data_IF_320932918709
#
_entry.id   IF_320932918709
#
_cell.length_a   1.000
_cell.length_b   1.000
_cell.length_c   1.000
_cell.angle_alpha   90.00
_cell.angle_beta   90.00
_cell.angle_gamma   90.00
#
_symmetry.space_group_name_H-M   'P 1'
#
loop_
_entity.id
_entity.type
_entity.pdbx_description
1 polymer ?
#
# COMPACT_ATOMS: atom_id res chain seq x y z
N UNK A 1 -1.32 -18.15 6.60
CA UNK A 1 -0.30 -17.77 5.79
C UNK A 1 -0.38 -18.05 4.71
N UNK A 2 -0.52 -17.11 3.75
CA UNK A 2 -1.09 -17.33 2.33
C UNK A 2 0.89 -16.52 1.54
N UNK A 3 1.37 -17.29 0.69
CA UNK A 3 2.32 -16.76 0.12
C UNK A 3 2.22 -15.50 -0.83
N UNK A 4 3.15 -14.39 -0.99
CA UNK A 4 3.05 -13.65 -1.57
C UNK A 4 2.75 -14.00 -3.45
N UNK A 5 1.54 -12.94 -3.76
CA UNK A 5 1.42 -13.65 -5.41
C UNK A 5 2.61 -13.93 -6.04
N UNK A 6 3.21 -14.54 -6.75
CA UNK A 6 4.16 -14.38 -8.00
C UNK A 6 3.79 -14.29 -9.18
N UNK A 7 2.56 -13.58 -8.96
CA UNK A 7 2.53 -12.89 -10.87
C UNK A 7 1.30 -11.83 -10.31
N UNK A 8 1.23 -11.15 -11.84
CA UNK A 8 0.37 -10.50 -12.29
C UNK A 8 -1.41 -10.61 -11.33
N UNK A 9 -1.46 -12.04 -12.92
CA UNK A 9 -2.19 -12.62 -12.70
C UNK A 9 -2.94 -13.27 -11.28
N UNK A 10 -2.36 -13.87 -10.43
CA UNK A 10 -2.36 -14.22 -8.91
C UNK A 10 -2.94 -13.04 -8.17
N UNK A 11 -2.34 -12.01 -8.41
CA UNK A 11 -2.79 -10.80 -7.69
C UNK A 11 -4.04 -10.13 -8.09
N UNK A 12 -4.51 -10.30 -9.37
CA UNK A 12 -5.84 -10.09 -9.75
C UNK A 12 -6.88 -10.98 -9.09
N UNK A 13 -6.26 -12.71 -9.13
CA UNK A 13 -7.11 -13.43 -8.81
C UNK A 13 -8.03 -13.32 -7.19
N UNK A 14 -6.68 -12.65 -6.25
CA UNK A 14 -6.48 -12.32 -5.35
C UNK A 14 -7.32 -11.00 -4.80
N UNK A 15 -7.58 -10.34 -5.63
CA UNK A 15 -8.44 -9.16 -5.76
C UNK A 15 -9.90 -9.26 -5.91
N UNK A 16 -9.94 -10.73 -6.59
CA UNK A 16 -11.40 -10.38 -6.78
C UNK A 16 -11.67 -11.80 -5.95
N UNK A 17 -10.70 -12.24 -5.38
CA UNK A 17 -11.47 -12.72 -3.70
C UNK A 17 -11.68 -11.53 -2.67
N UNK A 18 -11.30 -10.71 -2.82
CA UNK A 18 -12.26 -9.39 -1.61
C UNK A 18 -13.36 -9.01 -2.06
N UNK A 19 -14.34 -9.80 -2.18
CA UNK A 19 -15.68 -9.56 -2.03
C UNK A 19 -16.22 -9.09 -0.62
N UNK A 20 -16.79 -7.84 -0.38
CA UNK A 20 -17.63 -7.77 0.71
C UNK A 20 -17.95 -6.29 0.77
N UNK A 21 -18.31 -5.63 2.09
CA UNK A 21 -18.21 -4.19 2.54
C UNK A 21 -17.59 -3.30 2.43
N UNK A 22 -16.05 -4.00 2.41
CA UNK A 22 -15.15 -3.15 2.53
C UNK A 22 -14.35 -3.19 1.23
N UNK A 23 -15.14 -3.69 0.65
CA UNK A 23 -14.59 -3.39 -1.17
C UNK A 23 -14.04 -1.88 -1.69
N UNK A 24 -15.00 -1.24 -1.69
CA UNK A 24 -14.45 0.01 -2.51
C UNK A 24 -13.21 0.38 -1.42
N UNK A 25 -13.08 -0.11 0.12
CA UNK A 25 -12.01 0.98 0.55
C UNK A 25 -10.63 0.07 0.70
N UNK A 26 -11.17 -1.08 0.52
CA UNK A 26 -9.74 -2.03 0.10
C UNK A 26 -9.23 -1.76 -1.73
N UNK A 27 -10.02 -1.60 -2.58
CA UNK A 27 -9.89 -0.53 -4.01
C UNK A 27 -9.05 0.66 -3.39
N UNK A 28 -9.41 1.64 -2.98
CA UNK A 28 -9.17 3.01 -2.50
C UNK A 28 -7.31 2.76 -2.08
N UNK A 29 -7.13 1.82 -0.58
CA UNK A 29 -6.25 1.57 -0.27
C UNK A 29 -5.09 1.34 -1.47
N UNK A 30 -5.66 0.20 -2.10
CA UNK A 30 -4.38 -0.56 -3.51
C UNK A 30 -4.17 0.28 -4.17
N UNK A 31 -4.91 1.66 -4.84
CA UNK A 31 -4.99 2.03 -5.52
C UNK A 31 -3.87 3.48 -5.28
N UNK A 32 -4.01 3.91 -3.60
CA UNK A 32 -3.13 4.59 -3.24
C UNK A 32 -1.36 4.01 -2.99
N UNK A 33 -1.69 2.60 -2.36
CA UNK A 33 -0.13 1.94 -2.51
C UNK A 33 0.41 1.90 -3.66
N UNK A 34 -0.30 1.86 -4.97
CA UNK A 34 0.13 1.59 -6.28
C UNK A 34 0.85 2.92 -6.91
N UNK A 35 -0.06 4.38 -6.47
CA UNK A 35 0.49 5.44 -6.98
C UNK A 35 2.02 5.65 -6.14
N UNK A 36 1.69 5.39 -4.64
CA UNK A 36 2.61 5.58 -4.17
C UNK A 36 3.88 4.88 -4.10
N UNK A 37 4.23 4.05 -4.57
CA UNK A 37 4.94 2.83 -4.97
C UNK A 37 5.63 3.68 -6.57
N UNK A 38 4.92 3.87 -7.32
CA UNK A 38 5.24 4.42 -8.65
C UNK A 38 6.13 5.92 -8.59
N UNK A 39 5.32 6.56 -7.56
CA UNK A 39 5.72 7.90 -7.61
C UNK A 39 7.50 7.77 -6.49
N UNK A 40 7.39 6.86 -5.93
CA UNK A 40 8.55 6.48 -4.54
C UNK A 40 9.59 5.44 -5.85
N UNK A 41 9.38 4.64 -6.89
CA UNK A 41 10.16 4.37 -8.00
C UNK A 41 11.23 5.36 -8.88
N UNK A 42 10.04 6.62 -9.29
CA UNK A 42 10.40 7.36 -10.36
C UNK A 42 11.42 8.49 -8.94
N UNK A 43 11.39 8.64 -7.90
CA UNK A 43 12.29 9.01 -7.08
C UNK A 43 13.58 9.27 -6.94
N UNK A 44 13.59 7.39 -6.44
CA UNK A 44 14.61 6.62 -6.75
C UNK A 44 15.56 6.80 -8.02
N UNK A 45 14.97 6.57 -9.27
CA UNK A 45 15.23 6.70 -9.94
C UNK A 45 16.56 7.79 -10.18
N UNK A 46 15.42 8.93 -10.35
CA UNK A 46 15.79 10.33 -10.37
C UNK A 46 16.77 10.76 -9.22
N UNK A 47 17.12 9.76 -8.07
CA UNK A 47 17.90 10.37 -7.01
C UNK A 47 19.23 9.48 -7.69
N UNK A 48 19.31 8.47 -7.97
CA UNK A 48 20.61 7.33 -9.24
C UNK A 48 21.15 8.24 -9.71
N UNK A 49 19.92 8.93 -10.69
CA UNK A 49 20.68 9.18 -11.89
C UNK A 49 21.37 10.83 -11.70
N UNK A 50 21.03 11.46 -10.42
CA UNK A 50 21.20 12.86 -10.06
C UNK A 50 22.29 12.64 -9.32
N UNK A 51 22.26 12.33 -8.14
CA UNK A 51 22.64 12.16 -6.98
C UNK A 51 23.78 11.26 -6.90
N UNK A 52 23.97 10.14 -7.50
CA UNK A 52 24.57 8.71 -7.47
C UNK A 52 24.43 8.13 -6.50
N UNK A 53 23.13 8.20 -5.46
CA UNK A 53 22.69 7.93 -4.45
C UNK A 53 21.27 6.36 -4.67
N UNK A 54 21.84 5.10 -4.62
CA UNK A 54 20.89 4.20 -4.14
C UNK A 54 20.18 4.10 -3.12
N UNK A 55 18.64 3.61 -2.65
CA UNK A 55 18.35 2.79 -1.84
C UNK A 55 18.36 0.88 -1.81
N UNK A 56 18.63 0.88 -0.77
CA UNK A 56 18.46 -0.60 -0.48
C UNK A 56 16.75 -0.77 -0.65
N UNK A 57 16.16 -2.33 -1.26
CA UNK A 57 15.21 -2.58 -0.73
C UNK A 57 14.42 -2.37 0.47
N UNK A 58 14.88 -2.42 1.93
CA UNK A 58 14.09 -2.20 2.80
C UNK A 58 13.81 -1.13 2.89
N UNK A 59 15.41 0.04 2.79
CA UNK A 59 14.98 1.31 2.83
C UNK A 59 14.01 1.74 2.20
N UNK A 60 13.71 1.20 1.18
CA UNK A 60 12.20 1.93 0.26
C UNK A 60 11.85 1.52 0.26
N UNK A 61 11.37 0.10 0.92
CA UNK A 61 9.71 -0.26 1.46
C UNK A 61 9.44 0.39 2.83
N UNK A 62 9.75 0.88 3.86
CA UNK A 62 10.07 1.57 4.75
C UNK A 62 9.70 3.25 4.15
N UNK A 63 10.18 3.50 3.41
CA UNK A 63 9.87 4.82 2.78
C UNK A 63 8.24 4.74 2.10
N UNK A 64 8.33 3.43 1.54
CA UNK A 64 5.90 3.48 0.99
C UNK A 64 5.57 3.50 2.02
N UNK A 65 5.84 2.56 3.12
CA UNK A 65 5.39 2.08 4.67
C UNK A 65 5.28 3.41 5.08
N UNK A 66 5.93 3.83 5.75
CA UNK A 66 5.73 5.97 6.08
C UNK A 66 5.03 6.24 5.58
N UNK A 67 4.75 6.25 3.49
CA UNK A 67 3.92 7.31 3.14
C UNK A 67 2.61 6.85 3.14
N UNK A 68 2.56 5.54 3.15
CA UNK A 68 0.99 5.02 3.48
C UNK A 68 0.44 5.26 4.69
N UNK A 69 1.10 5.10 5.71
CA UNK A 69 0.51 5.21 6.98
C UNK A 69 0.49 6.79 7.25
N UNK A 70 1.23 7.77 6.90
CA UNK A 70 0.43 9.43 6.85
C UNK A 70 -0.42 9.79 6.15
N UNK A 71 -0.24 9.63 4.87
CA UNK A 71 -1.46 9.54 4.15
C UNK A 71 -2.65 8.76 4.51
N UNK A 72 -3.27 7.96 4.90
CA UNK A 72 -4.25 6.67 5.61
C UNK A 72 -4.78 7.82 6.64
N UNK A 73 -3.35 7.80 7.62
CA UNK A 73 -3.73 8.26 9.30
C UNK A 73 -4.69 10.33 8.52
N UNK A 74 -4.28 10.65 8.09
CA UNK A 74 -4.19 12.07 7.52
C UNK A 74 -5.72 12.11 6.61
N UNK A 75 -6.32 11.06 6.23
CA UNK A 75 -7.66 10.63 4.86
C UNK A 75 -8.89 10.09 6.39
N UNK A 76 -7.85 9.73 7.32
CA UNK A 76 -9.11 9.27 8.76
C UNK A 76 -9.60 10.21 9.42
N UNK A 77 -10.40 11.11 9.07
CA UNK A 77 -11.34 12.03 9.69
C UNK A 77 -12.28 11.56 11.05
N UNK A 78 -11.37 11.96 12.22
CA UNK A 78 -12.10 11.63 13.85
C UNK A 78 -13.68 11.93 13.00
N UNK A 79 -14.55 11.11 13.10
CA UNK A 79 -15.90 11.02 13.04
C UNK A 79 -16.08 10.29 14.07
N UNK A 80 -17.59 10.38 15.09
CA UNK A 80 -18.41 9.25 15.46
C UNK A 80 -18.49 8.27 15.19
N UNK A 81 -19.15 8.20 13.52
CA UNK A 81 -19.78 7.43 12.66
C UNK A 81 -18.49 6.78 11.49
N UNK A 82 -17.25 6.97 12.01
CA UNK A 82 -16.01 6.30 10.92
C UNK A 82 -16.41 5.03 10.80
N UNK A 83 -16.45 4.60 9.61
CA UNK A 83 -16.69 3.19 9.47
C UNK A 83 -15.41 2.57 9.50
N UNK A 84 -15.93 1.10 10.32
CA UNK A 84 -14.61 0.17 10.48
C UNK A 84 -14.89 -0.83 9.29
N UNK A 85 -13.60 -1.68 9.51
CA UNK A 85 -11.99 -1.30 10.01
C UNK A 85 -12.02 0.21 9.30
N UNK A 86 -11.12 0.74 10.07
CA UNK A 86 -9.95 1.80 9.60
C UNK A 86 -9.36 1.50 8.42
N UNK A 87 -9.21 2.61 7.41
CA UNK A 87 -7.92 2.76 6.07
C UNK A 87 -6.81 2.33 6.32
N UNK A 88 -6.20 2.56 7.70
CA UNK A 88 -4.79 1.91 8.01
C UNK A 88 -5.03 0.51 8.46
N UNK A 89 -6.11 -0.06 9.19
CA UNK A 89 -6.26 -1.27 9.37
C UNK A 89 -6.45 -2.23 8.32
N UNK A 90 -7.37 -1.95 7.37
CA UNK A 90 -7.08 -2.51 5.94
C UNK A 90 -5.42 -2.60 5.39
N UNK A 91 -5.20 -1.54 5.39
CA UNK A 91 -3.66 -1.43 4.83
C UNK A 91 -2.58 -2.83 5.82
N UNK A 92 -2.99 -2.38 6.84
CA UNK A 92 -2.24 -3.52 7.93
C UNK A 92 -2.75 -4.87 7.28
N UNK A 93 -4.08 -5.05 7.03
CA UNK A 93 -4.58 -6.72 6.84
C UNK A 93 -3.79 -6.88 5.46
N UNK A 94 -3.43 -6.17 4.33
CA UNK A 94 -2.65 -6.71 3.31
C UNK A 94 -0.95 -6.81 3.77
N UNK A 95 -0.37 -5.79 5.04
CA UNK A 95 0.99 -6.06 5.17
C UNK A 95 1.03 -7.45 5.92
N UNK A 96 0.21 -8.02 6.81
CA UNK A 96 -0.20 -8.97 7.49
C UNK A 96 -0.36 -10.52 6.71
N UNK A 97 -1.13 -10.26 5.94
CA UNK A 97 -1.51 -11.48 4.25
C UNK A 97 -0.30 -11.24 3.73
N UNK A 98 1.10 -10.80 3.68
CA UNK A 98 2.34 -11.21 3.19
C UNK A 98 3.19 -10.86 3.74
N UNK A 99 3.32 -11.28 5.32
CA UNK A 99 4.26 -11.51 6.31
C UNK A 99 4.22 -12.44 6.75
#
# INVERSE_FOLDING_TARGET
MTSPPLSLPALVDLCQQLQGSHTPRAVAVLKLLNQVIIYSLWRERNARIFKGSSSTQEAFFRVVDRVMRDRLLSLSRPTVTAPLPSLLELYFWFLSFFS
#
